data_IF_072120700091
#
_entry.id   IF_072120700091
#
_cell.length_a   1.000
_cell.length_b   1.000
_cell.length_c   1.000
_cell.angle_alpha   90.00
_cell.angle_beta   90.00
_cell.angle_gamma   90.00
#
_symmetry.space_group_name_H-M   'P 1'
#
loop_
_entity.id
_entity.type
_entity.pdbx_description
1 polymer ?
#
# COMPACT_ATOMS: atom_id res chain seq x y z
N UNK A 1 -15.52 -12.18 7.31
CA UNK A 1 -14.56 -11.26 7.70
C UNK A 1 -14.43 -9.96 6.94
N UNK A 2 -14.71 -8.99 7.58
CA UNK A 2 -15.01 -7.56 6.06
C UNK A 2 -13.53 -6.93 5.92
N UNK A 3 -13.15 -6.63 4.99
CA UNK A 3 -11.81 -6.33 4.05
C UNK A 3 -11.37 -4.90 5.28
N UNK A 4 -12.60 -4.24 5.59
CA UNK A 4 -12.32 -3.02 6.48
C UNK A 4 -11.79 -3.48 7.82
N UNK A 5 -11.91 -4.80 8.95
CA UNK A 5 -11.83 -5.13 10.05
C UNK A 5 -10.42 -5.35 9.98
N UNK A 6 -9.95 -6.40 8.98
CA UNK A 6 -8.48 -7.06 8.56
C UNK A 6 -7.67 -5.94 8.29
N UNK A 7 -8.38 -4.95 7.35
CA UNK A 7 -7.07 -3.60 7.01
C UNK A 7 -7.01 -2.88 8.66
N UNK A 8 -8.04 -2.53 9.33
CA UNK A 8 -8.05 -2.08 10.75
C UNK A 8 -6.91 -2.90 11.78
N UNK A 9 -6.77 -3.91 11.67
CA UNK A 9 -6.00 -4.97 12.78
C UNK A 9 -4.48 -5.01 12.06
N UNK A 10 -4.22 -4.97 10.65
CA UNK A 10 -3.26 -4.18 9.91
C UNK A 10 -2.50 -3.30 10.25
N UNK A 11 -3.36 -2.43 10.35
CA UNK A 11 -3.19 -0.82 10.77
C UNK A 11 -3.05 -0.78 11.70
N UNK A 12 -3.46 -1.07 13.21
CA UNK A 12 -3.18 -1.53 14.27
C UNK A 12 -1.91 -1.91 14.78
N UNK A 13 -1.92 -3.40 14.21
CA UNK A 13 -0.20 -3.67 14.53
C UNK A 13 0.74 -3.17 13.80
N UNK A 14 0.86 -1.92 12.65
CA UNK A 14 1.43 -1.31 11.83
C UNK A 14 1.95 0.04 12.72
N UNK A 15 1.23 0.54 13.33
CA UNK A 15 1.07 2.36 13.94
C UNK A 15 2.38 2.77 14.35
N UNK A 16 2.99 1.54 15.01
CA UNK A 16 4.36 2.33 15.44
C UNK A 16 5.58 2.49 13.86
N UNK A 17 4.96 2.20 13.79
CA UNK A 17 5.96 2.40 11.74
C UNK A 17 5.05 3.39 10.98
N UNK A 18 3.79 3.42 10.65
CA UNK A 18 2.97 4.19 9.94
C UNK A 18 2.14 4.72 10.31
N UNK A 19 1.48 5.94 10.03
CA UNK A 19 0.45 6.89 10.36
C UNK A 19 -0.76 6.70 9.71
N UNK A 20 -2.01 6.38 10.46
CA UNK A 20 -3.31 5.95 9.69
C UNK A 20 -3.51 8.01 9.02
N UNK A 21 -3.87 7.50 7.94
CA UNK A 21 -4.51 8.73 6.84
C UNK A 21 -5.71 8.25 6.02
N UNK A 22 -5.98 9.60 5.09
CA UNK A 22 -6.90 9.22 4.00
C UNK A 22 -6.42 9.66 2.85
N UNK A 23 -6.67 8.55 1.77
CA UNK A 23 -6.18 8.69 0.27
C UNK A 23 -7.39 8.16 -0.77
N UNK A 24 -7.93 8.96 -1.30
CA UNK A 24 -9.05 9.01 -2.29
C UNK A 24 -10.29 8.71 -1.77
N UNK A 25 -10.46 8.80 -0.33
CA UNK A 25 -11.31 8.93 0.64
C UNK A 25 -11.44 7.44 1.08
N UNK A 26 -10.78 6.66 0.96
CA UNK A 26 -9.98 5.55 1.31
C UNK A 26 -9.26 5.66 2.58
N UNK A 27 -9.02 4.57 4.03
CA UNK A 27 -8.44 4.52 4.75
C UNK A 27 -7.22 4.22 3.90
N UNK A 28 -5.55 4.89 4.47
CA UNK A 28 -4.59 4.46 3.93
C UNK A 28 -3.40 4.53 5.09
N UNK A 29 -2.46 3.98 4.77
CA UNK A 29 -1.14 4.02 5.99
C UNK A 29 -0.10 4.73 5.41
N UNK A 30 0.84 5.67 5.50
CA UNK A 30 1.45 6.53 5.65
C UNK A 30 2.87 6.54 6.33
N UNK A 31 3.96 5.91 5.65
CA UNK A 31 5.28 6.22 6.45
C UNK A 31 5.61 7.48 7.22
N UNK A 32 6.06 7.62 8.01
CA UNK A 32 7.45 8.63 9.02
C UNK A 32 7.63 9.36 7.50
N UNK A 33 7.95 9.05 6.54
CA UNK A 33 8.55 9.95 5.49
C UNK A 33 7.44 10.78 4.61
N UNK A 34 5.77 10.90 5.19
CA UNK A 34 5.11 11.28 4.66
C UNK A 34 4.46 10.35 2.81
N UNK A 35 4.87 9.42 2.66
CA UNK A 35 4.83 8.24 1.17
C UNK A 35 3.82 7.52 1.94
N UNK A 36 2.64 7.32 1.11
CA UNK A 36 1.50 6.29 1.32
C UNK A 36 2.31 4.81 0.99
N UNK A 37 2.29 4.20 2.07
CA UNK A 37 2.67 2.28 1.71
C UNK A 37 1.47 1.59 1.10
N UNK A 38 0.32 1.99 1.51
CA UNK A 38 -0.90 1.12 1.38
C UNK A 38 -2.29 1.85 1.87
N UNK A 39 -3.29 1.05 1.05
CA UNK A 39 -4.89 2.07 1.58
C UNK A 39 -6.01 0.64 0.99
N UNK A 40 -6.59 0.88 1.13
CA UNK A 40 -8.26 -0.19 1.41
C UNK A 40 -8.71 0.83 -0.03
N UNK A 41 -8.81 0.16 -1.29
CA UNK A 41 -9.92 0.63 -2.22
C UNK A 41 -10.95 -0.13 -2.53
N UNK A 42 -12.49 0.02 -2.28
CA UNK A 42 -13.27 -1.03 -2.74
C UNK A 42 -13.35 -2.50 -2.00
N UNK A 43 -12.80 -2.88 -0.51
CA UNK A 43 -12.19 -3.71 -0.52
C UNK A 43 -11.19 -4.79 -0.86
N UNK A 44 -10.39 -3.77 -1.73
CA UNK A 44 -9.35 -4.28 -2.24
C UNK A 44 -8.01 -3.49 -1.14
N UNK A 45 -7.16 -4.40 -1.24
CA UNK A 45 -5.70 -3.96 -0.33
C UNK A 45 -4.72 -3.42 -1.57
N UNK A 46 -4.39 -2.23 -1.32
CA UNK A 46 -3.64 -1.59 -2.78
C UNK A 46 -2.32 -1.18 -2.03
N UNK A 47 -1.31 -1.89 -2.67
CA UNK A 47 -0.09 -1.79 -1.87
C UNK A 47 0.87 -1.39 -2.62
N UNK A 48 1.78 -0.21 -2.25
CA UNK A 48 3.02 -0.12 -3.09
C UNK A 48 4.29 -0.84 -2.68
N UNK A 49 4.66 -2.18 -4.04
CA UNK A 49 5.50 -2.78 -3.72
C UNK A 49 6.91 -2.47 -4.94
N UNK A 50 8.31 -2.71 -4.65
CA UNK A 50 9.24 -3.28 -5.55
C UNK A 50 8.78 -4.02 -6.89
N UNK A 51 8.99 -3.98 -7.77
CA UNK A 51 8.93 -4.22 -9.09
C UNK A 51 9.16 -5.94 -8.70
N UNK A 52 10.42 -6.23 -8.17
CA UNK A 52 10.13 -7.88 -7.49
C UNK A 52 8.81 -8.60 -6.81
N UNK A 53 8.93 -7.84 -5.74
CA UNK A 53 7.52 -8.58 -5.42
C UNK A 53 6.08 -7.98 -5.77
N UNK A 54 5.96 -7.18 -6.70
CA UNK A 54 5.09 -6.25 -7.06
C UNK A 54 4.46 -7.69 -8.70
N UNK A 55 5.55 -8.44 -8.99
CA UNK A 55 5.65 -9.44 -10.23
C UNK A 55 5.07 -10.68 -10.00
N UNK A 56 5.84 -10.71 -8.55
CA UNK A 56 4.89 -12.24 -7.77
C UNK A 56 3.64 -11.89 -7.33
N UNK A 57 3.07 -11.09 -6.80
CA UNK A 57 2.15 -10.53 -6.49
C UNK A 57 0.71 -10.48 -7.54
N UNK A 58 1.50 -9.85 -9.14
CA UNK A 58 0.82 -10.17 -9.91
C UNK A 58 0.35 -11.49 -10.67
N UNK A 59 1.45 -12.60 -10.13
CA UNK A 59 1.24 -13.62 -10.66
C UNK A 59 0.40 -14.74 -10.28
N UNK A 60 -0.80 -14.08 -8.99
CA UNK A 60 -1.88 -14.56 -8.52
C UNK A 60 -2.60 -14.29 -9.18
N UNK A 61 -3.92 -15.05 -8.91
CA UNK A 61 -5.00 -15.00 -9.44
C UNK A 61 -5.62 -14.11 -9.05
N UNK A 62 -6.94 -13.25 -9.57
CA UNK A 62 -7.35 -12.10 -8.88
C UNK A 62 -6.46 -10.49 -8.41
N UNK A 63 -5.77 -11.00 -8.53
CA UNK A 63 -4.60 -9.97 -8.41
C UNK A 63 -4.64 -8.92 -9.77
N UNK A 64 -4.29 -7.71 -9.34
CA UNK A 64 -4.80 -6.61 -10.88
C UNK A 64 -3.41 -5.50 -10.37
N UNK A 65 -2.91 -4.69 -11.14
CA UNK A 65 -2.30 -3.70 -11.38
C UNK A 65 -3.19 -2.48 -10.91
N UNK A 66 -2.97 -1.62 -10.00
CA UNK A 66 -4.21 -0.31 -9.48
C UNK A 66 -4.19 0.89 -10.20
N UNK A 67 -5.25 1.05 -11.00
CA UNK A 67 -5.45 2.01 -11.70
C UNK A 67 -6.40 3.09 -11.28
N UNK A 68 -6.14 4.57 -10.49
CA UNK A 68 -6.96 5.17 -9.74
C UNK A 68 -7.69 5.99 -10.92
N UNK A 69 -7.57 6.40 -11.99
CA UNK A 69 -7.74 6.84 -13.04
C UNK A 69 -8.01 5.82 -14.40
N UNK A 70 -8.73 6.65 -15.08
CA UNK A 70 -8.82 5.43 -16.05
C UNK A 70 -7.85 6.51 -17.45
N UNK A 71 -6.48 5.49 -17.60
CA UNK A 71 -5.98 5.50 -18.35
C UNK A 71 -4.49 6.06 -17.82
N UNK A 72 -3.94 6.15 -16.41
CA UNK A 72 -2.65 6.38 -15.98
C UNK A 72 -2.96 5.05 -14.56
N UNK A 73 -2.28 4.02 -15.52
CA UNK A 73 -1.49 2.78 -14.21
C UNK A 73 -0.64 3.35 -13.74
N UNK A 74 -0.87 3.60 -12.02
CA UNK A 74 0.42 3.42 -11.08
C UNK A 74 1.49 2.35 -10.95
N UNK A 75 2.41 2.57 -11.57
CA UNK A 75 3.57 1.77 -11.64
C UNK A 75 3.90 1.33 -10.36
N UNK A 76 4.59 0.34 -9.74
CA UNK A 76 4.63 -0.03 -8.36
C UNK A 76 3.02 -0.41 -7.34
N UNK A 77 2.13 0.05 -7.80
CA UNK A 77 1.26 -0.44 -7.13
C UNK A 77 0.55 -1.91 -7.74
N UNK A 78 -0.21 -2.42 -6.22
CA UNK A 78 -0.57 -3.28 -6.71
C UNK A 78 -2.24 -3.87 -6.37
N UNK A 79 -3.07 -4.15 -6.27
CA UNK A 79 -4.93 -4.33 -5.66
C UNK A 79 -5.22 -5.85 -5.37
N UNK A 80 -5.22 -6.13 -4.42
CA UNK A 80 -5.60 -7.63 -4.13
C UNK A 80 -6.41 -7.46 -3.24
N UNK A 81 -7.24 -8.76 -3.58
CA UNK A 81 -8.62 -8.51 -3.11
C UNK A 81 -8.56 -10.00 -1.77
N UNK A 82 -9.71 -9.63 -1.32
CA UNK A 82 -9.76 -10.59 0.54
C UNK A 82 -9.54 -11.95 -0.08
N UNK A 83 -9.58 -12.73 -1.18
CA UNK A 83 -9.13 -13.95 -1.18
C UNK A 83 -7.59 -14.30 -0.95
N UNK A 84 -6.82 -13.23 -0.68
CA UNK A 84 -5.33 -13.13 -0.23
C UNK A 84 -5.50 -12.68 1.49
N UNK A 85 -6.31 -12.57 1.80
CA UNK A 85 -6.51 -11.64 3.70
C UNK A 85 -5.54 -11.95 3.95
N UNK A 86 -4.69 -13.53 4.11
CA UNK A 86 -3.82 -13.91 4.73
C UNK A 86 -1.99 -13.58 4.58
N UNK A 87 -2.20 -12.87 3.52
CA UNK A 87 -1.20 -12.53 2.61
C UNK A 87 -0.74 -10.84 2.97
N UNK A 88 -2.12 -10.41 3.39
CA UNK A 88 -2.20 -9.02 3.47
C UNK A 88 -1.42 -8.10 4.21
N UNK A 89 -1.30 -8.65 5.30
CA UNK A 89 -0.22 -8.12 6.32
C UNK A 89 1.07 -8.50 5.80
N UNK A 90 1.15 -9.30 5.41
CA UNK A 90 2.71 -9.04 5.05
C UNK A 90 3.25 -8.39 3.80
N UNK A 91 2.39 -8.32 2.62
CA UNK A 91 2.15 -7.24 1.67
C UNK A 91 2.54 -5.72 2.47
N UNK A 92 1.35 -5.82 3.09
CA UNK A 92 1.26 -4.55 4.19
C UNK A 92 3.13 -4.21 4.59
N UNK A 93 3.71 -4.83 5.43
CA UNK A 93 5.11 -5.14 5.88
C UNK A 93 6.25 -4.94 5.01
N UNK A 94 5.98 -5.84 3.92
CA UNK A 94 6.96 -5.31 2.90
C UNK A 94 6.55 -3.67 1.98
N UNK A 95 5.27 -3.18 2.06
CA UNK A 95 5.53 -1.81 1.19
C UNK A 95 5.76 -0.89 2.13
N UNK A 96 5.51 -0.92 3.60
CA UNK A 96 6.11 -0.36 4.16
C UNK A 96 7.81 -0.02 4.22
N UNK A 97 8.54 -1.26 4.29
CA UNK A 97 9.97 -1.47 4.10
C UNK A 97 10.56 -0.92 2.86
N UNK A 98 9.74 -1.18 1.99
CA UNK A 98 10.08 -0.71 0.42
C UNK A 98 10.14 1.07 0.47
N UNK A 99 8.90 1.72 0.85
CA UNK A 99 8.32 2.71 1.09
C UNK A 99 9.16 3.32 1.83
N UNK A 100 9.60 3.13 2.78
CA UNK A 100 10.86 3.80 4.11
C UNK A 100 12.51 3.48 3.00
N UNK A 101 12.68 2.37 2.64
CA UNK A 101 13.69 2.32 1.67
C UNK A 101 13.87 3.21 1.12
N UNK A 102 12.80 3.89 -0.11
CA UNK A 102 12.49 4.53 -1.41
C UNK A 102 13.27 5.92 -0.95
N UNK A 103 13.17 6.11 0.63
CA UNK A 103 14.01 7.96 0.96
C UNK A 103 15.62 7.83 1.22
N UNK A 104 16.15 6.56 1.13
CA UNK A 104 17.67 6.65 0.50
C UNK A 104 18.02 6.95 -0.72
N UNK A 105 16.56 7.50 -2.02
CA UNK A 105 17.06 7.74 -3.09
C UNK A 105 16.36 9.02 -3.48
N UNK A 106 15.28 9.63 -2.65
CA UNK A 106 14.91 10.85 -3.55
C UNK A 106 15.67 12.21 -2.77
N UNK A 107 16.08 13.26 -3.58
CA UNK A 107 16.89 14.14 -3.07
C UNK A 107 15.03 15.17 -2.65
N UNK A 108 15.28 15.49 -1.76
CA UNK A 108 14.53 16.35 -0.46
C UNK A 108 13.79 17.68 -1.71
N UNK A 109 12.52 17.07 -2.48
CA UNK A 109 12.35 18.31 -2.82
C UNK A 109 11.16 19.26 -1.94
N UNK A 110 11.72 20.23 -1.55
CA UNK A 110 11.37 21.29 -0.91
C UNK A 110 9.74 21.32 -0.31
N UNK A 111 9.67 21.69 1.18
CA UNK A 111 8.51 22.39 1.39
C UNK A 111 9.06 23.62 2.38
N UNK A 112 8.88 24.23 1.22
CA UNK A 112 8.99 26.18 1.91
C UNK A 112 7.51 26.05 2.49
N UNK A 113 7.49 26.82 3.96
CA UNK A 113 7.05 27.92 4.09
C UNK A 113 7.38 28.34 5.61
#
# INVERSE_FOLDING_TARGET
>A
MKAQELFDEICSSLESRAARSKMFGAPCMKTPNGKAAFCLYKEFLVVKLDTQTQNETLALDGVGMFSPMDGRPMNGWVQVGMEYADKWKFLAEKSIDFVEKLEANVPKASKKK
#
